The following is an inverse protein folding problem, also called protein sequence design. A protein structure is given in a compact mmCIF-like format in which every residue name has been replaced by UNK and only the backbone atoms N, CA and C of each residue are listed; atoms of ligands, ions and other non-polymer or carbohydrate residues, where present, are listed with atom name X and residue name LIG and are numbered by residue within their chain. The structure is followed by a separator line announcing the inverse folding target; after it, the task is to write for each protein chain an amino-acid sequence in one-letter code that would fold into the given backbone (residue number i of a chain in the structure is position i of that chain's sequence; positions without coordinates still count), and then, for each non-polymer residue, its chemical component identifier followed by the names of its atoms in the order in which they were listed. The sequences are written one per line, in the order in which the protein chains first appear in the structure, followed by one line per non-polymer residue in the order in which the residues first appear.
data_IF_020454013685
#
_entry.id   IF_020454013685
#
_cell.length_a   1.000
_cell.length_b   1.000
_cell.length_c   1.000
_cell.angle_alpha   90.00
_cell.angle_beta   90.00
_cell.angle_gamma   90.00
#
_symmetry.space_group_name_H-M   'P 1'
#
loop_
_entity.id
_entity.type
_entity.pdbx_description
1 polymer ?
#
# COMPACT_ATOMS: atom_id res chain seq x y z
N UNK A 1 -12.36 -67.80 -27.71
CA UNK A 1 -13.38 -67.81 -27.35
C UNK A 1 -12.98 -66.93 -25.76
N UNK A 2 -13.56 -65.92 -24.77
CA UNK A 2 -12.57 -65.14 -24.25
C UNK A 2 -12.89 -65.69 -23.24
N UNK A 3 -13.01 -66.07 -21.94
CA UNK A 3 -13.20 -65.65 -20.54
C UNK A 3 -12.43 -65.60 -19.68
N UNK A 4 -12.49 -63.98 -19.08
CA UNK A 4 -11.96 -63.86 -18.03
C UNK A 4 -12.42 -64.18 -16.56
N UNK A 5 -11.10 -64.01 -15.86
CA UNK A 5 -10.97 -64.41 -14.48
C UNK A 5 -10.26 -63.39 -14.01
N UNK A 6 -11.95 -62.92 -13.03
CA UNK A 6 -11.90 -62.00 -11.98
C UNK A 6 -11.20 -62.87 -10.68
N UNK A 7 -9.89 -61.85 -9.69
CA UNK A 7 -9.65 -62.18 -8.88
C UNK A 7 -9.90 -61.60 -7.35
N UNK A 8 -11.10 -62.00 -6.37
CA UNK A 8 -11.33 -62.08 -5.43
C UNK A 8 -10.08 -62.11 -4.35
N UNK A 9 -9.53 -61.32 -3.93
CA UNK A 9 -8.90 -61.33 -2.46
C UNK A 9 -9.83 -61.00 -1.20
N UNK A 10 -10.52 -61.69 -0.27
CA UNK A 10 -11.01 -61.82 0.75
C UNK A 10 -9.65 -61.55 2.29
N UNK A 11 -10.15 -60.43 2.40
CA UNK A 11 -9.38 -59.90 3.50
C UNK A 11 -10.46 -60.29 4.84
N UNK A 12 -10.02 -61.34 5.67
CA UNK A 12 -10.82 -61.32 7.36
C UNK A 12 -10.55 -60.34 8.18
N UNK A 13 -11.54 -59.59 8.88
CA UNK A 13 -11.24 -58.43 10.03
C UNK A 13 -10.58 -58.58 11.05
N UNK A 14 -9.95 -58.18 11.57
CA UNK A 14 -9.99 -58.24 13.12
C UNK A 14 -10.91 -56.74 13.98
N UNK A 15 -11.72 -57.88 14.31
CA UNK A 15 -12.03 -56.10 15.13
C UNK A 15 -11.83 -55.66 16.29
N UNK A 16 -10.97 -55.25 16.49
CA UNK A 16 -10.57 -53.98 17.52
C UNK A 16 -12.01 -53.26 18.18
N UNK A 17 -12.30 -53.32 19.08
CA UNK A 17 -13.29 -52.41 19.54
C UNK A 17 -12.95 -51.13 19.51
N UNK A 18 -13.95 -49.99 19.28
CA UNK A 18 -13.16 -48.65 19.51
C UNK A 18 -13.06 -48.27 21.24
N UNK A 19 -12.02 -47.86 21.16
CA UNK A 19 -11.77 -46.80 22.36
C UNK A 19 -12.60 -45.92 22.53
N UNK A 20 -13.27 -45.58 23.48
CA UNK A 20 -13.82 -44.36 23.38
C UNK A 20 -12.86 -43.47 22.90
N UNK A 21 -13.16 -42.45 22.07
CA UNK A 21 -12.70 -41.14 22.20
C UNK A 21 -12.91 -40.26 23.00
N UNK A 22 -12.46 -40.25 23.95
CA UNK A 22 -12.37 -39.22 25.05
C UNK A 22 -12.04 -38.25 23.87
N UNK A 23 -13.21 -37.58 23.26
CA UNK A 23 -13.27 -35.75 22.38
C UNK A 23 -12.38 -35.00 23.57
N UNK A 24 -10.98 -34.95 23.58
CA UNK A 24 -10.30 -33.81 24.54
C UNK A 24 -11.22 -32.36 24.44
N UNK A 25 -12.00 -32.07 25.29
CA UNK A 25 -12.56 -30.80 24.93
C UNK A 25 -11.89 -29.94 24.05
N UNK A 26 -12.09 -29.35 23.35
CA UNK A 26 -11.28 -28.55 22.69
C UNK A 26 -11.29 -27.16 23.17
N UNK A 27 -9.89 -26.71 23.54
CA UNK A 27 -9.76 -25.60 24.11
C UNK A 27 -10.72 -24.69 23.38
N UNK A 28 -11.91 -24.10 24.54
CA UNK A 28 -12.53 -23.25 23.82
C UNK A 28 -11.88 -21.50 23.55
N UNK A 29 -11.58 -21.61 22.43
CA UNK A 29 -11.11 -20.21 22.07
C UNK A 29 -12.22 -19.23 22.61
N UNK A 30 -11.41 -18.56 23.90
CA UNK A 30 -12.13 -17.15 24.22
C UNK A 30 -12.20 -15.96 23.20
N UNK A 31 -12.98 -15.85 22.00
CA UNK A 31 -13.14 -14.83 20.96
C UNK A 31 -13.99 -13.85 21.66
N UNK A 32 -13.20 -12.46 21.58
CA UNK A 32 -13.61 -10.95 21.56
C UNK A 32 -13.62 -10.20 20.65
N UNK A 33 -14.04 -9.21 20.82
CA UNK A 33 -13.70 -8.10 19.48
C UNK A 33 -14.04 -6.54 20.50
N UNK A 34 -12.91 -5.99 19.60
CA UNK A 34 -12.46 -4.34 20.65
C UNK A 34 -13.13 -3.07 19.33
N UNK A 35 -13.66 -2.53 19.47
CA UNK A 35 -14.19 -1.19 18.42
C UNK A 35 -13.54 0.00 18.83
N UNK A 36 -12.47 0.41 18.04
CA UNK A 36 -12.39 1.93 17.97
C UNK A 36 -13.04 2.58 18.35
N UNK A 37 -12.73 4.26 19.24
CA UNK A 37 -13.44 5.32 19.38
C UNK A 37 -13.03 5.96 17.61
N UNK A 38 -11.82 5.47 17.06
CA UNK A 38 -11.71 6.74 16.00
C UNK A 38 -11.20 5.51 14.79
N UNK A 39 -12.78 5.38 13.99
CA UNK A 39 -11.89 3.95 13.08
C UNK A 39 -11.60 4.37 11.92
N UNK A 40 -11.48 5.58 11.54
CA UNK A 40 -10.74 6.28 10.45
C UNK A 40 -9.25 5.97 10.40
N UNK A 41 -8.88 5.71 11.47
CA UNK A 41 -6.94 5.76 12.14
C UNK A 41 -6.90 4.06 11.52
N UNK A 42 -7.99 3.25 11.26
CA UNK A 42 -7.57 2.15 11.09
C UNK A 42 -8.39 1.41 9.73
N UNK A 43 -8.41 2.93 8.42
CA UNK A 43 -9.39 2.61 7.19
C UNK A 43 -8.30 1.53 6.40
N UNK A 44 -8.17 0.76 6.24
CA UNK A 44 -7.10 0.01 5.12
C UNK A 44 -8.16 -0.21 3.80
N UNK A 45 -7.68 -0.15 2.41
CA UNK A 45 -8.19 -0.16 1.25
C UNK A 45 -7.08 -0.44 0.41
N UNK A 46 -7.56 -1.21 -0.53
CA UNK A 46 -6.99 -1.33 -1.51
C UNK A 46 -7.90 -1.00 -2.92
N UNK A 47 -7.27 -0.92 -4.03
CA UNK A 47 -8.61 -0.63 -5.54
C UNK A 47 -9.46 -2.14 -5.50
N UNK A 48 -9.17 -3.36 -5.05
CA UNK A 48 -10.27 -4.60 -5.12
C UNK A 48 -11.59 -4.00 -4.32
N UNK A 49 -11.23 -3.22 -3.51
CA UNK A 49 -12.43 -3.42 -2.83
C UNK A 49 -13.43 -2.28 -2.58
N UNK A 50 -13.39 -1.29 -3.86
CA UNK A 50 -14.02 -0.62 -3.77
C UNK A 50 -14.26 0.21 -5.38
N UNK A 51 -15.45 0.55 -5.72
CA UNK A 51 -15.85 1.16 -7.34
C UNK A 51 -15.23 2.32 -7.17
N UNK A 52 -15.22 3.08 -8.32
CA UNK A 52 -14.92 3.93 -8.50
C UNK A 52 -15.41 4.84 -9.14
N UNK A 53 -16.28 5.78 -8.78
CA UNK A 53 -17.32 6.11 -9.56
C UNK A 53 -17.41 7.47 -11.05
N UNK A 54 -16.26 8.11 -10.19
CA UNK A 54 -15.78 8.87 -11.16
C UNK A 54 -14.36 8.99 -11.70
N UNK A 55 -14.09 7.78 -12.60
CA UNK A 55 -12.87 7.01 -12.97
C UNK A 55 -12.49 8.32 -13.90
N UNK A 56 -10.89 7.75 -13.68
CA UNK A 56 -10.10 8.84 -14.61
C UNK A 56 -10.05 7.69 -16.22
N UNK A 57 -10.35 9.13 -17.10
CA UNK A 57 -10.63 8.19 -18.87
C UNK A 57 -8.85 8.22 -19.30
N UNK A 58 -8.76 7.35 -20.38
CA UNK A 58 -7.53 6.53 -20.44
C UNK A 58 -7.38 7.45 -21.47
N UNK A 59 -5.68 7.45 -21.73
CA UNK A 59 -5.30 8.60 -22.49
C UNK A 59 -5.81 8.05 -23.92
N UNK A 60 -6.24 9.44 -24.80
CA UNK A 60 -6.35 9.09 -26.15
C UNK A 60 -4.55 8.56 -26.48
N UNK A 61 -5.16 7.32 -27.64
CA UNK A 61 -3.58 6.52 -28.83
C UNK A 61 -3.15 6.04 -27.78
N UNK A 62 -3.04 5.18 -26.40
CA UNK A 62 -2.45 4.28 -25.54
C UNK A 62 -2.61 3.04 -26.09
N UNK A 63 -1.73 2.34 -27.09
CA UNK A 63 -2.14 1.02 -27.23
C UNK A 63 -2.06 -0.13 -26.09
N UNK A 64 -2.72 -0.87 -26.30
CA UNK A 64 -2.37 -1.99 -25.19
C UNK A 64 -1.27 -3.10 -25.28
N UNK A 65 -0.23 -2.00 -24.09
CA UNK A 65 0.51 -2.85 -23.98
C UNK A 65 1.12 -3.23 -22.47
N UNK A 66 1.07 -4.11 -21.84
CA UNK A 66 1.52 -4.18 -20.09
C UNK A 66 3.11 -4.43 -20.22
N UNK A 67 3.36 -4.04 -18.41
CA UNK A 67 4.27 -4.39 -17.78
C UNK A 67 5.19 -5.93 -18.19
N UNK A 68 4.14 -7.22 -17.96
CA UNK A 68 4.27 -8.25 -18.61
C UNK A 68 4.84 -8.61 -19.65
N UNK A 69 4.06 -7.77 -20.63
CA UNK A 69 4.87 -7.76 -22.71
C UNK A 69 5.75 -7.26 -22.50
N UNK A 70 6.16 -6.01 -22.02
CA UNK A 70 7.35 -5.29 -21.43
C UNK A 70 8.83 -6.43 -21.20
N UNK A 71 7.87 -6.96 -20.05
CA UNK A 71 9.10 -8.42 -19.74
C UNK A 71 9.55 -9.10 -20.83
N UNK A 72 8.44 -9.83 -20.90
CA UNK A 72 8.11 -10.88 -21.98
C UNK A 72 9.20 -10.54 -23.42
N UNK A 73 9.31 -9.09 -23.80
CA UNK A 73 9.66 -8.56 -25.09
C UNK A 73 11.23 -8.69 -24.58
N UNK A 74 11.67 -8.00 -23.39
CA UNK A 74 12.97 -8.04 -23.06
C UNK A 74 13.95 -9.32 -22.59
N UNK A 75 12.59 -10.48 -22.17
CA UNK A 75 13.38 -11.28 -21.50
C UNK A 75 12.98 -12.71 -22.16
N UNK A 76 11.92 -12.76 -22.80
CA UNK A 76 11.13 -13.79 -23.21
C UNK A 76 11.75 -14.58 -24.88
N UNK A 77 12.67 -15.69 -24.60
CA UNK A 77 13.28 -16.28 -25.27
C UNK A 77 13.55 -17.67 -25.00
N UNK A 78 13.59 -18.49 -25.80
CA UNK A 78 13.73 -20.04 -24.97
C UNK A 78 14.02 -20.88 -24.19
N UNK A 79 14.27 -20.48 -22.93
CA UNK A 79 14.48 -20.77 -21.46
C UNK A 79 13.17 -21.63 -21.40
N UNK A 80 13.62 -22.79 -21.18
CA UNK A 80 12.19 -23.36 -20.06
C UNK A 80 12.41 -23.64 -19.01
N UNK A 81 13.17 -22.93 -17.94
CA UNK A 81 13.06 -22.18 -16.72
C UNK A 81 12.38 -20.62 -17.18
N UNK A 82 11.87 -20.30 -18.50
CA UNK A 82 11.50 -18.26 -18.42
C UNK A 82 9.94 -18.39 -17.59
N UNK A 83 9.72 -18.87 -17.77
CA UNK A 83 8.24 -18.81 -16.89
C UNK A 83 8.48 -18.60 -14.91
N UNK A 84 9.21 -19.78 -14.51
CA UNK A 84 10.02 -18.63 -12.95
C UNK A 84 10.63 -17.62 -13.06
N UNK A 85 11.65 -17.32 -13.80
CA UNK A 85 12.70 -16.09 -13.88
C UNK A 85 11.88 -14.91 -14.36
N UNK A 86 10.45 -15.01 -15.27
CA UNK A 86 10.05 -14.10 -15.55
C UNK A 86 9.57 -13.73 -14.65
N UNK A 87 8.54 -14.54 -13.40
CA UNK A 87 7.70 -14.34 -12.41
C UNK A 87 8.11 -13.54 -11.61
N UNK A 88 9.38 -14.47 -11.15
CA UNK A 88 10.18 -13.58 -9.44
C UNK A 88 11.48 -12.64 -9.58
N UNK A 89 12.23 -13.04 -10.83
CA UNK A 89 13.64 -12.41 -11.06
C UNK A 89 13.28 -11.48 -11.53
N UNK A 90 12.74 -11.46 -13.17
CA UNK A 90 12.95 -10.20 -13.90
C UNK A 90 11.83 -9.05 -13.87
N UNK A 91 10.62 -9.82 -13.47
CA UNK A 91 9.20 -9.06 -12.58
C UNK A 91 9.61 -7.85 -11.34
N UNK A 92 10.54 -8.78 -10.69
CA UNK A 92 10.86 -8.47 -9.05
C UNK A 92 11.59 -7.34 -9.43
N UNK A 93 13.03 -7.50 -10.50
CA UNK A 93 13.81 -6.65 -10.96
C UNK A 93 13.12 -5.66 -11.80
N UNK A 94 12.21 -5.66 -12.50
CA UNK A 94 11.65 -4.12 -12.88
C UNK A 94 10.72 -3.99 -11.69
N UNK A 95 9.96 -3.89 -11.20
CA UNK A 95 9.08 -3.83 -10.46
C UNK A 95 9.54 -2.90 -9.35
N UNK A 96 11.07 -3.61 -9.18
CA UNK A 96 11.98 -2.42 -8.19
C UNK A 96 12.75 -1.19 -8.54
N UNK A 97 12.77 -1.08 -10.16
CA UNK A 97 14.08 -0.43 -10.45
C UNK A 97 12.79 0.72 -11.12
N UNK A 98 13.81 2.17 -11.42
CA UNK A 98 13.28 3.55 -11.56
C UNK A 98 12.24 3.31 -12.46
N UNK A 99 12.06 2.95 -13.95
CA UNK A 99 11.85 2.51 -14.88
C UNK A 99 10.18 2.05 -14.79
N UNK A 100 10.23 1.18 -13.40
CA UNK A 100 9.10 0.21 -13.55
C UNK A 100 8.03 1.38 -12.77
N UNK A 101 8.94 2.13 -11.42
CA UNK A 101 8.06 2.98 -10.49
C UNK A 101 7.82 3.95 -11.31
N UNK A 102 8.34 4.49 -12.22
CA UNK A 102 8.02 5.57 -13.50
C UNK A 102 6.81 4.75 -14.07
N UNK A 103 6.96 3.58 -14.71
CA UNK A 103 5.58 3.13 -15.41
C UNK A 103 4.51 3.12 -14.67
N UNK A 104 4.36 2.74 -13.30
CA UNK A 104 3.74 2.70 -12.40
C UNK A 104 2.56 4.18 -12.23
N UNK A 105 3.48 5.30 -12.17
CA UNK A 105 3.66 6.76 -11.93
C UNK A 105 2.66 7.19 -13.26
N UNK A 106 3.19 6.90 -14.45
CA UNK A 106 2.31 7.38 -15.27
C UNK A 106 1.03 6.38 -15.66
N UNK A 107 0.64 5.20 -15.47
CA UNK A 107 -0.39 4.35 -14.95
C UNK A 107 -1.31 5.23 -14.15
N UNK A 108 -0.32 5.43 -12.90
CA UNK A 108 -1.34 5.72 -11.72
C UNK A 108 -2.56 7.29 -12.16
N UNK A 109 -1.39 7.90 -12.91
CA UNK A 109 -1.96 9.52 -13.82
C UNK A 109 -3.01 9.63 -14.54
N UNK A 110 -2.65 8.48 -15.58
CA UNK A 110 -3.91 7.77 -16.37
C UNK A 110 -4.05 8.69 -17.12
N UNK A 111 -3.86 10.00 -17.51
CA UNK A 111 -4.45 11.55 -18.47
C UNK A 111 -2.98 11.89 -19.44
N UNK A 112 -2.51 11.48 -19.03
CA UNK A 112 -0.79 11.63 -19.93
C UNK A 112 -0.82 11.41 -20.87
N UNK A 113 -1.25 11.80 -22.28
CA UNK A 113 -0.81 11.44 -23.23
C UNK A 113 0.37 10.80 -24.11
N UNK A 114 0.29 9.48 -25.02
CA UNK A 114 1.67 8.49 -24.62
C UNK A 114 2.42 8.82 -25.79
N UNK A 115 4.10 9.61 -25.79
CA UNK A 115 4.77 9.96 -26.89
C UNK A 115 5.62 8.73 -27.82
N UNK A 116 4.41 8.40 -28.85
CA UNK A 116 5.40 6.87 -29.69
C UNK A 116 5.88 8.15 -31.15
N UNK A 117 7.47 7.32 -31.66
CA UNK A 117 8.08 7.62 -32.00
C UNK A 117 7.33 8.25 -33.39
N UNK A 118 7.21 9.08 -34.35
CA UNK A 118 6.42 9.23 -35.83
C UNK A 118 6.71 8.65 -36.87
N UNK A 119 7.98 8.17 -36.73
CA UNK A 119 8.58 7.75 -37.81
C UNK A 119 8.28 6.62 -38.02
N UNK A 120 7.60 5.37 -36.59
CA UNK A 120 7.25 4.22 -36.50
C UNK A 120 6.39 3.73 -36.73
N UNK A 121 6.11 3.16 -37.63
CA UNK A 121 4.74 2.10 -37.83
C UNK A 121 4.12 1.17 -36.84
N UNK A 122 4.13 1.44 -35.94
CA UNK A 122 3.69 0.47 -34.78
C UNK A 122 2.74 -1.05 -35.64
N UNK A 123 1.81 -0.98 -36.52
CA UNK A 123 1.11 -1.83 -36.84
C UNK A 123 1.94 -2.82 -37.48
N UNK A 124 2.64 -2.28 -38.42
CA UNK A 124 3.78 -3.22 -39.28
C UNK A 124 4.26 -3.45 -38.30
N UNK A 125 5.16 -3.62 -37.11
CA UNK A 125 5.95 -3.45 -36.26
C UNK A 125 5.65 -4.67 -35.67
N UNK A 126 4.21 -4.62 -34.77
CA UNK A 126 3.18 -5.94 -34.83
C UNK A 126 3.60 -6.87 -35.53
N UNK A 127 2.63 -6.45 -36.74
CA UNK A 127 2.55 -7.74 -37.75
C UNK A 127 4.11 -8.54 -37.76
N UNK A 128 5.12 -7.58 -38.19
CA UNK A 128 6.33 -8.38 -38.22
C UNK A 128 6.86 -9.21 -37.28
N UNK A 129 6.73 -8.63 -36.30
CA UNK A 129 6.79 -9.91 -35.02
C UNK A 129 6.02 -10.82 -34.80
N UNK A 130 4.47 -10.67 -35.10
CA UNK A 130 3.81 -12.10 -34.90
C UNK A 130 3.87 -12.69 -36.27
N UNK A 131 4.29 -12.64 -37.42
CA UNK A 131 5.00 -13.48 -38.63
C UNK A 131 6.15 -13.75 -38.57
N UNK A 132 7.03 -14.07 -36.94
CA UNK A 132 8.09 -14.30 -36.78
C UNK A 132 8.07 -16.29 -36.72
N UNK A 133 8.45 -16.74 -37.50
CA UNK A 133 8.61 -18.79 -37.22
C UNK A 133 9.71 -19.03 -36.39
N UNK A 134 10.72 -18.37 -37.04
CA UNK A 134 11.92 -18.55 -35.77
C UNK A 134 12.59 -17.71 -35.36
N UNK A 135 13.04 -17.36 -34.05
CA UNK A 135 13.37 -16.48 -33.31
C UNK A 135 15.01 -16.53 -33.82
N UNK A 136 15.34 -15.51 -34.05
CA UNK A 136 17.29 -15.20 -34.46
C UNK A 136 17.63 -13.57 -33.93
N UNK A 137 18.75 -13.61 -33.66
CA UNK A 137 19.19 -12.67 -33.11
C UNK A 137 18.70 -11.10 -33.38
N UNK A 138 18.46 -11.34 -34.70
CA UNK A 138 18.08 -9.62 -35.27
C UNK A 138 16.30 -9.95 -35.01
N UNK A 139 15.44 -11.30 -35.23
CA UNK A 139 14.19 -10.54 -34.31
C UNK A 139 14.37 -10.57 -32.95
N UNK A 140 15.54 -10.77 -31.78
CA UNK A 140 15.01 -10.51 -30.45
C UNK A 140 15.18 -9.04 -30.51
N UNK A 141 16.38 -8.58 -31.35
CA UNK A 141 16.51 -7.07 -31.16
C UNK A 141 15.30 -6.50 -31.90
N UNK A 142 14.44 -6.55 -32.76
CA UNK A 142 13.29 -5.81 -33.51
C UNK A 142 12.55 -6.11 -31.99
N UNK A 143 11.93 -7.20 -31.28
CA UNK A 143 10.96 -7.59 -30.49
C UNK A 143 11.27 -6.63 -28.83
N UNK A 144 12.80 -6.46 -28.41
CA UNK A 144 13.41 -5.47 -27.51
C UNK A 144 13.03 -4.52 -27.71
N UNK A 145 13.45 -3.93 -29.36
CA UNK A 145 12.95 -2.60 -29.77
C UNK A 145 11.64 -2.14 -29.74
N UNK A 146 10.69 -3.11 -29.95
CA UNK A 146 8.96 -2.77 -29.86
C UNK A 146 8.86 -2.00 -28.36
N UNK A 147 9.68 -3.08 -27.00
CA UNK A 147 9.76 -2.48 -25.34
C UNK A 147 9.80 -1.90 -25.19
N UNK A 148 11.36 -0.60 -25.86
CA UNK A 148 12.06 0.17 -25.76
C UNK A 148 10.76 1.43 -25.98
N UNK A 149 10.34 1.34 -27.33
CA UNK A 149 9.67 2.22 -27.94
C UNK A 149 8.10 2.18 -26.51
N UNK A 150 7.82 1.25 -26.50
CA UNK A 150 6.81 1.56 -25.23
C UNK A 150 7.12 2.15 -23.95
N UNK A 151 8.10 1.39 -23.44
CA UNK A 151 8.37 2.12 -22.50
C UNK A 151 8.86 3.53 -22.81
N UNK A 152 9.37 4.34 -23.67
CA UNK A 152 9.72 5.44 -23.99
C UNK A 152 8.39 6.34 -23.86
N UNK A 153 7.25 5.75 -24.50
CA UNK A 153 6.23 6.49 -25.29
C UNK A 153 5.15 6.88 -23.27
N UNK A 154 5.63 5.71 -22.30
CA UNK A 154 5.34 6.09 -20.72
C UNK A 154 5.90 6.92 -20.30
N UNK A 155 7.35 6.73 -20.85
CA UNK A 155 8.23 7.84 -19.74
C UNK A 155 8.71 9.14 -19.75
N UNK A 156 8.82 9.92 -21.25
CA UNK A 156 8.73 10.98 -21.95
C UNK A 156 7.59 11.78 -21.21
N UNK A 157 6.28 11.53 -21.27
CA UNK A 157 5.35 12.19 -20.75
C UNK A 157 5.52 12.52 -19.46
N UNK A 158 6.30 11.84 -18.40
CA UNK A 158 6.33 12.20 -16.78
C UNK A 158 7.91 13.79 -17.11
N UNK A 159 8.21 13.16 -17.87
CA UNK A 159 9.56 14.00 -18.21
C UNK A 159 8.93 15.86 -18.48
N UNK A 160 8.03 15.64 -19.33
CA UNK A 160 7.70 16.64 -20.14
C UNK A 160 6.26 17.55 -18.85
N UNK A 161 5.68 16.67 -18.13
CA UNK A 161 4.58 17.29 -17.23
C UNK A 161 5.22 17.97 -15.97
N UNK A 162 7.22 17.74 -16.34
CA UNK A 162 7.90 18.44 -15.10
C UNK A 162 8.28 17.07 -13.79
N UNK A 163 7.30 16.40 -13.69
CA UNK A 163 7.81 15.26 -12.30
C UNK A 163 8.76 14.20 -12.44
N UNK A 164 9.38 13.94 -13.12
CA UNK A 164 10.96 13.12 -13.40
C UNK A 164 11.92 14.42 -14.63
N UNK A 165 13.00 13.87 -14.34
CA UNK A 165 14.32 14.85 -15.01
C UNK A 165 14.75 13.86 -16.02
N UNK A 166 15.24 14.27 -17.07
CA UNK A 166 15.83 13.23 -17.96
C UNK A 166 16.96 12.27 -17.74
N UNK A 167 17.96 13.03 -16.84
CA UNK A 167 18.82 11.79 -15.97
C UNK A 167 18.06 10.73 -14.54
N UNK A 168 17.08 10.61 -14.48
CA UNK A 168 16.21 10.02 -13.67
C UNK A 168 16.04 8.87 -14.36
N UNK A 169 15.83 8.54 -15.47
CA UNK A 169 15.14 7.64 -16.43
C UNK A 169 16.57 6.37 -16.51
N UNK A 170 17.24 5.75 -15.32
CA UNK A 170 17.99 5.11 -15.83
C UNK A 170 17.93 2.97 -14.67
N UNK A 171 18.41 2.73 -15.37
CA UNK A 171 18.60 0.72 -14.91
C UNK A 171 18.58 0.68 -13.53
N UNK A 172 18.66 1.65 -12.64
CA UNK A 172 18.97 1.83 -11.24
C UNK A 172 18.04 1.22 -10.26
N UNK A 173 18.02 0.83 -9.13
CA UNK A 173 16.94 0.65 -8.23
C UNK A 173 16.14 2.10 -7.85
N UNK A 174 14.81 1.90 -7.82
CA UNK A 174 13.94 3.03 -7.27
C UNK A 174 14.18 2.86 -5.79
N UNK A 175 14.93 4.39 -5.42
CA UNK A 175 15.28 4.08 -3.95
C UNK A 175 13.79 5.15 -3.16
N UNK A 176 13.55 5.32 -1.29
CA UNK A 176 12.78 6.22 -1.21
C UNK A 176 12.88 6.98 -1.58
N UNK A 177 14.22 8.02 -1.48
CA UNK A 177 14.45 8.92 -2.38
C UNK A 177 14.01 9.49 -3.01
N UNK A 178 14.38 8.53 -3.97
CA UNK A 178 13.42 8.75 -5.81
C UNK A 178 12.20 8.74 -5.46
N UNK A 179 11.68 7.66 -5.03
CA UNK A 179 10.30 7.97 -5.38
C UNK A 179 9.46 9.31 -4.62
N UNK A 180 9.70 9.60 -3.19
CA UNK A 180 9.63 10.56 -2.38
C UNK A 180 10.00 11.77 -3.46
N UNK A 181 11.00 11.93 -4.20
CA UNK A 181 10.93 12.81 -4.83
C UNK A 181 10.07 13.10 -6.19
N UNK A 182 9.90 12.57 -6.57
CA UNK A 182 8.92 12.14 -7.85
C UNK A 182 7.35 12.65 -7.47
N UNK A 183 7.26 12.04 -6.00
CA UNK A 183 5.62 12.15 -5.12
C UNK A 183 5.54 13.72 -5.35
N UNK A 184 7.02 14.05 -4.33
CA UNK A 184 6.52 15.78 -4.08
C UNK A 184 6.87 16.56 -5.06
N UNK A 185 7.45 16.50 -6.62
CA UNK A 185 7.13 17.09 -7.40
C UNK A 185 5.54 17.00 -7.85
N UNK A 186 4.43 15.90 -7.93
CA UNK A 186 3.33 15.62 -7.87
C UNK A 186 2.47 16.77 -7.08
N UNK A 187 2.87 16.21 -5.86
CA UNK A 187 1.96 16.45 -5.15
C UNK A 187 1.89 17.91 -4.13
N UNK A 188 3.18 17.95 -4.00
CA UNK A 188 4.41 18.81 -2.76
C UNK A 188 3.14 20.17 -2.98
N UNK A 189 2.98 20.85 -3.99
CA UNK A 189 2.08 21.74 -4.30
C UNK A 189 0.64 21.96 -3.27
N UNK A 190 0.42 20.48 -3.82
CA UNK A 190 -1.57 19.96 -3.13
C UNK A 190 -1.61 19.87 -1.34
N UNK A 191 0.05 19.32 -1.02
CA UNK A 191 0.20 18.87 0.42
C UNK A 191 1.34 19.74 1.19
N UNK A 192 2.14 20.78 0.98
CA UNK A 192 3.48 20.77 1.19
C UNK A 192 3.85 20.34 2.27
N UNK A 193 5.43 20.38 2.60
CA UNK A 193 5.87 20.31 3.94
C UNK A 193 5.34 21.12 4.71
N UNK A 194 5.52 21.18 5.54
CA UNK A 194 5.27 21.86 7.09
C UNK A 194 6.24 21.69 7.97
N UNK A 195 6.96 21.21 7.52
CA UNK A 195 8.50 20.96 8.74
C UNK A 195 8.32 20.67 10.00
N UNK A 196 7.02 19.59 9.83
CA UNK A 196 7.26 18.82 11.53
C UNK A 196 7.94 17.56 11.36
N UNK A 197 8.95 16.87 10.46
CA UNK A 197 9.50 15.93 10.41
C UNK A 197 11.49 16.32 10.71
N UNK A 198 11.86 15.83 11.93
CA UNK A 198 13.36 15.94 11.78
C UNK A 198 14.08 14.60 11.28
N UNK A 199 14.71 14.10 10.64
CA UNK A 199 15.23 12.76 10.32
C UNK A 199 16.50 13.06 10.36
N UNK A 200 17.26 11.85 11.21
CA UNK A 200 18.64 11.70 11.32
C UNK A 200 19.64 11.46 10.02
N UNK A 201 19.23 11.22 8.85
CA UNK A 201 20.09 10.29 8.27
C UNK A 201 19.52 11.20 7.03
N UNK A 202 18.81 12.31 6.47
CA UNK A 202 18.29 13.06 5.36
C UNK A 202 17.57 14.56 5.57
N UNK A 203 18.38 15.57 4.89
CA UNK A 203 17.77 16.60 4.82
C UNK A 203 17.08 17.21 3.52
N UNK A 204 16.55 16.12 2.84
CA UNK A 204 15.85 16.01 1.51
C UNK A 204 14.31 16.13 1.76
N UNK A 205 13.90 17.67 1.58
CA UNK A 205 12.45 17.78 2.09
C UNK A 205 11.37 17.03 1.24
N UNK A 206 11.69 16.42 0.46
CA UNK A 206 10.63 15.36 -0.34
C UNK A 206 10.77 14.29 0.38
N UNK A 207 12.03 13.59 1.20
CA UNK A 207 12.24 12.34 2.01
C UNK A 207 10.84 12.76 3.13
N UNK A 208 11.73 14.24 3.92
CA UNK A 208 10.79 14.25 5.09
C UNK A 208 9.36 14.55 4.93
N UNK A 209 8.83 15.41 3.60
CA UNK A 209 7.50 15.22 3.07
C UNK A 209 7.01 14.09 3.02
N UNK A 210 7.19 13.07 2.54
CA UNK A 210 6.58 11.25 2.39
C UNK A 210 6.91 11.27 4.25
N UNK A 211 7.33 11.02 4.66
CA UNK A 211 7.33 11.38 6.50
C UNK A 211 6.38 11.49 7.21
N UNK A 212 5.99 12.91 6.80
CA UNK A 212 5.35 13.98 7.34
C UNK A 212 3.89 13.76 6.66
N UNK A 213 3.70 13.17 5.38
CA UNK A 213 2.38 12.54 4.83
C UNK A 213 2.02 11.47 5.44
N UNK A 214 2.94 10.83 6.02
CA UNK A 214 3.07 9.25 6.07
C UNK A 214 2.51 8.91 5.25
N UNK A 215 3.06 8.44 4.26
CA UNK A 215 3.04 7.40 2.72
C UNK A 215 3.75 6.42 3.19
N UNK A 216 2.53 5.33 2.91
CA UNK A 216 3.55 3.76 3.10
C UNK A 216 4.23 3.43 2.60
N UNK A 217 5.82 2.25 3.55
CA UNK A 217 6.73 2.64 3.11
C UNK A 217 7.61 3.85 3.75
N UNK A 218 7.39 4.56 4.36
CA UNK A 218 8.18 5.81 4.68
C UNK A 218 8.25 5.55 6.40
N UNK A 219 7.67 4.46 6.84
CA UNK A 219 8.01 4.38 8.88
C UNK A 219 9.61 4.67 8.63
N UNK A 220 9.76 5.54 9.87
CA UNK A 220 11.16 5.52 10.34
C UNK A 220 11.19 4.85 11.67
N UNK A 221 12.71 4.10 11.52
CA UNK A 221 12.86 3.45 12.80
C UNK A 221 12.45 4.07 14.19
N UNK A 222 12.63 3.17 15.18
CA UNK A 222 12.87 3.54 16.95
C UNK A 222 14.23 4.37 17.13
N UNK A 223 14.94 4.70 16.31
CA UNK A 223 16.24 5.26 16.24
C UNK A 223 16.07 6.84 15.71
N UNK A 224 15.04 6.87 14.36
CA UNK A 224 15.17 7.99 14.12
C UNK A 224 15.66 8.47 12.47
N UNK A 225 15.96 7.11 11.86
CA UNK A 225 16.26 6.44 10.83
C UNK A 225 15.20 6.41 9.88
N UNK A 226 15.47 7.03 8.57
CA UNK A 226 14.13 6.33 7.27
C UNK A 226 15.02 5.43 6.22
N UNK A 227 16.53 5.89 5.95
CA UNK A 227 17.10 4.95 5.08
C UNK A 227 17.10 5.53 3.75
N UNK A 228 17.31 6.68 3.44
CA UNK A 228 16.85 6.95 1.91
C UNK A 228 16.96 6.36 0.69
N UNK A 229 18.51 5.88 1.16
CA UNK A 229 18.80 5.10 -0.20
C UNK A 229 18.55 3.46 -0.67
N UNK A 230 17.70 3.45 0.65
CA UNK A 230 17.34 1.53 0.54
C UNK A 230 15.64 1.93 -0.38
N UNK A 231 15.06 0.76 -0.81
CA UNK A 231 14.32 0.29 -1.73
C UNK A 231 13.20 0.39 -0.75
N UNK A 232 11.69 1.00 -1.73
CA UNK A 232 10.81 1.10 -0.62
C UNK A 232 10.24 -0.05 -0.12
N UNK A 233 10.23 -0.15 1.38
CA UNK A 233 9.48 -1.20 2.50
C UNK A 233 8.49 -0.88 3.42
N UNK A 234 7.58 -1.99 3.62
CA UNK A 234 6.58 -1.61 4.62
C UNK A 234 7.41 -1.86 5.51
N UNK A 235 8.35 -2.46 6.03
CA UNK A 235 8.86 -2.68 7.38
C UNK A 235 9.93 -1.52 7.76
N UNK A 236 10.44 -0.98 8.40
CA UNK A 236 11.15 0.03 9.01
C UNK A 236 12.79 -0.73 9.32
N UNK A 237 13.52 0.28 8.74
CA UNK A 237 14.95 -0.23 8.87
C UNK A 237 15.41 -0.32 7.57
N UNK A 238 16.52 -0.50 7.15
CA UNK A 238 17.62 -1.12 6.03
C UNK A 238 17.57 -2.04 5.58
N UNK A 239 16.20 -1.98 4.47
CA UNK A 239 15.46 -3.27 3.68
C UNK A 239 16.77 -3.27 2.26
N UNK A 240 17.74 -4.38 2.01
CA UNK A 240 18.45 -4.17 0.90
C UNK A 240 17.48 -4.98 -0.61
N UNK A 241 16.86 -5.78 -0.21
CA UNK A 241 15.58 -6.51 -1.01
C UNK A 241 14.90 -5.61 -1.41
N UNK A 242 13.98 -6.00 -2.68
CA UNK A 242 13.14 -5.43 -3.20
C UNK A 242 11.89 -6.09 -2.74
N UNK A 243 10.79 -5.63 -2.18
CA UNK A 243 9.58 -6.16 -2.06
C UNK A 243 8.47 -6.38 -3.62
N UNK A 244 8.18 -7.33 -3.83
CA UNK A 244 7.64 -7.77 -5.26
C UNK A 244 6.56 -6.99 -5.30
N UNK A 245 5.63 -6.07 -4.42
CA UNK A 245 4.27 -5.15 -4.14
C UNK A 245 4.51 -3.92 -4.17
N UNK A 246 6.19 -3.81 -3.57
CA UNK A 246 6.90 -2.31 -2.55
C UNK A 246 5.36 -0.85 -2.78
N UNK A 247 5.01 -0.95 -4.02
CA UNK A 247 4.37 0.33 -5.02
C UNK A 247 2.62 0.18 -4.57
N UNK A 248 1.97 -0.91 -4.63
CA UNK A 248 0.40 -1.09 -4.37
C UNK A 248 0.11 -0.57 -3.37
N UNK A 249 0.83 -0.64 -1.98
CA UNK A 249 0.30 -0.08 -1.07
C UNK A 249 0.17 1.54 -0.86
N UNK A 250 1.14 2.23 -1.58
CA UNK A 250 1.69 3.63 -1.73
C UNK A 250 0.68 4.13 -3.01
N UNK A 251 0.38 3.40 -3.69
CA UNK A 251 -0.43 3.61 -5.03
C UNK A 251 -2.00 4.00 -4.50
N UNK A 252 -2.53 3.15 -3.66
CA UNK A 252 -3.35 2.87 -3.09
C UNK A 252 -3.71 3.92 -2.00
N UNK A 253 -2.95 3.80 -1.10
CA UNK A 253 -3.26 5.48 -0.58
C UNK A 253 -3.15 6.47 -0.95
N UNK A 254 -2.10 6.94 -2.62
CA UNK A 254 -2.14 7.94 -2.83
C UNK A 254 -3.80 8.07 -3.85
N UNK A 255 -4.35 7.05 -4.69
CA UNK A 255 -5.51 7.02 -5.31
C UNK A 255 -6.79 7.52 -4.30
N UNK A 256 -6.75 6.27 -2.82
CA UNK A 256 -7.95 6.92 -1.77
C UNK A 256 -7.69 7.82 -0.93
N UNK A 257 -6.67 7.66 -0.51
CA UNK A 257 -6.89 8.65 0.52
C UNK A 257 -6.41 10.07 0.24
N UNK A 258 -5.02 10.32 -0.65
CA UNK A 258 -4.61 11.81 -1.20
C UNK A 258 -5.49 12.19 -2.16
N UNK A 259 -5.83 13.28 -2.94
CA UNK A 259 -6.29 13.63 -3.74
C UNK A 259 -5.57 12.87 -5.28
N UNK A 260 -5.65 11.55 -5.81
CA UNK A 260 -5.00 11.00 -6.50
C UNK A 260 -5.61 11.36 -7.89
N UNK A 261 -6.70 11.73 -8.51
CA UNK A 261 -7.30 11.52 -9.63
C UNK A 261 -6.46 13.24 -10.22
N UNK A 262 -5.66 13.79 -11.43
CA UNK A 262 -5.64 14.61 -12.09
C UNK A 262 -6.60 14.97 -13.11
N UNK A 263 -6.72 16.49 -12.84
CA UNK A 263 -7.71 17.04 -14.00
C UNK A 263 -6.70 18.08 -14.41
N UNK A 264 -7.59 19.07 -15.55
CA UNK A 264 -7.57 20.45 -15.62
C UNK A 264 -6.86 21.33 -14.43
N UNK A 265 -7.87 21.21 -13.21
CA UNK A 265 -7.63 22.05 -12.36
C UNK A 265 -6.53 21.82 -11.44
N UNK A 266 -6.33 20.89 -11.92
CA UNK A 266 -5.39 19.72 -10.56
C UNK A 266 -5.18 18.74 -9.98
N UNK A 267 -5.25 18.41 -8.28
CA UNK A 267 -5.44 16.90 -7.99
C UNK A 267 -7.08 16.53 -7.15
N UNK A 268 -7.69 15.57 -7.68
CA UNK A 268 -8.88 16.14 -7.04
C UNK A 268 -9.06 14.25 -6.27
N UNK A 269 -9.86 14.51 -5.64
CA UNK A 269 -10.33 12.91 -5.13
C UNK A 269 -11.07 12.20 -6.02
N UNK A 270 -10.82 11.42 -6.28
CA UNK A 270 -12.07 9.32 -6.90
C UNK A 270 -13.11 9.82 -5.98
N UNK A 271 -14.26 9.50 -6.43
CA UNK A 271 -15.43 9.46 -5.48
C UNK A 271 -15.23 7.44 -5.81
N UNK A 272 -15.63 7.19 -4.58
CA UNK A 272 -15.69 5.66 -4.40
C UNK A 272 -16.97 5.24 -3.64
N UNK A 273 -16.89 3.90 -3.56
CA UNK A 273 -18.07 3.41 -3.35
C UNK A 273 -17.44 1.96 -2.50
N UNK A 274 -17.35 1.49 -1.24
CA UNK A 274 -17.07 0.24 -0.92
C UNK A 274 -18.06 -0.88 -1.49
N UNK A 275 -17.12 -1.97 -2.35
CA UNK A 275 -17.78 -3.29 -2.69
C UNK A 275 -18.97 -4.20 -1.65
N UNK A 276 -20.05 -4.92 -2.01
CA UNK A 276 -20.79 -5.38 -1.28
C UNK A 276 -19.95 -6.60 -0.84
N UNK A 277 -19.97 -7.06 0.60
CA UNK A 277 -18.78 -8.65 1.28
C UNK A 277 -17.63 -7.63 1.29
N UNK A 278 -17.28 -6.32 1.33
CA UNK A 278 -16.02 -6.23 1.56
C UNK A 278 -15.82 -4.78 2.91
N UNK A 279 -14.79 -5.50 3.31
CA UNK A 279 -14.60 -4.62 4.98
C UNK A 279 -13.34 -3.84 4.88
N UNK A 280 -14.11 -2.36 4.93
CA UNK A 280 -12.62 -1.26 4.91
C UNK A 280 -11.41 -1.39 6.03
N UNK A 281 -11.37 -2.41 6.89
CA UNK A 281 -10.15 -2.76 8.01
C UNK A 281 -10.01 -3.91 8.09
N UNK A 282 -8.84 -4.18 9.04
CA UNK A 282 -8.29 -5.74 8.63
C UNK A 282 -8.80 -6.11 10.09
N UNK A 283 -9.14 -7.27 10.16
CA UNK A 283 -10.29 -8.36 11.07
C UNK A 283 -9.66 -8.46 12.15
N UNK A 284 -8.33 -8.87 11.63
CA UNK A 284 -7.26 -9.45 12.72
C UNK A 284 -6.97 -8.15 13.94
N UNK A 285 -7.19 -6.46 13.43
CA UNK A 285 -6.44 -5.77 14.33
C UNK A 285 -7.87 -5.48 15.50
N UNK A 286 -9.05 -6.12 15.31
CA UNK A 286 -10.06 -5.94 16.39
C UNK A 286 -10.54 -7.49 17.15
N UNK A 287 -10.01 -8.19 16.41
CA UNK A 287 -10.95 -9.79 17.06
C UNK A 287 -9.51 -10.15 17.78
N UNK A 288 -10.14 -10.58 19.00
CA UNK A 288 -9.08 -11.30 20.37
C UNK A 288 -9.31 -12.61 20.51
N UNK A 289 -8.33 -13.22 20.66
CA UNK A 289 -8.43 -14.53 21.17
C UNK A 289 -7.38 -15.16 22.57
N UNK A 290 -8.69 -15.32 23.02
CA UNK A 290 -7.88 -15.81 24.52
C UNK A 290 -6.95 -14.32 25.28
N UNK A 291 -7.77 -13.31 24.97
CA UNK A 291 -7.03 -11.98 25.30
C UNK A 291 -6.11 -11.46 24.57
N UNK A 292 -6.18 -12.04 23.68
CA UNK A 292 -4.81 -11.13 22.84
C UNK A 292 -4.39 -10.99 21.45
N UNK A 293 -4.65 -10.12 20.43
CA UNK A 293 -4.91 -9.96 19.39
C UNK A 293 -4.78 -11.03 18.40
N UNK A 294 -5.41 -11.53 17.44
CA UNK A 294 -5.79 -12.29 16.54
C UNK A 294 -4.52 -12.67 15.66
N UNK A 295 -4.21 -10.96 15.50
CA UNK A 295 -2.80 -11.54 13.92
C UNK A 295 -1.48 -12.20 15.09
N UNK A 296 -1.90 -12.41 15.85
CA UNK A 296 -1.14 -12.96 16.87
C UNK A 296 -0.82 -14.82 16.49
N UNK A 297 -2.04 -15.07 16.32
CA UNK A 297 -2.27 -16.44 16.30
C UNK A 297 -2.30 -17.43 15.00
N UNK A 298 -1.75 -18.36 15.16
CA UNK A 298 -1.46 -19.15 13.76
C UNK A 298 -2.10 -20.30 13.27
N UNK A 299 -3.56 -20.53 14.33
CA UNK A 299 -4.73 -21.43 14.29
C UNK A 299 -5.56 -20.54 13.04
N UNK A 300 -5.07 -20.76 11.90
CA UNK A 300 -6.58 -20.49 11.01
C UNK A 300 -8.00 -21.13 11.24
N UNK A 301 -8.31 -22.31 11.93
CA UNK A 301 -9.53 -22.66 12.24
C UNK A 301 -10.27 -22.10 12.59
N UNK A 302 -9.59 -21.07 13.81
CA UNK A 302 -10.71 -19.93 14.47
C UNK A 302 -11.59 -19.36 13.22
N UNK A 303 -11.23 -19.02 12.11
CA UNK A 303 -11.71 -18.28 11.27
C UNK A 303 -13.56 -19.23 11.06
N UNK A 304 -13.23 -20.67 11.18
CA UNK A 304 -14.50 -21.14 11.04
C UNK A 304 -15.59 -21.28 11.96
N UNK A 305 -14.73 -20.88 13.57
CA UNK A 305 -16.21 -20.73 14.52
C UNK A 305 -17.11 -19.59 14.61
N UNK A 306 -18.86 -20.33 15.18
CA UNK A 306 -19.45 -19.34 15.12
C UNK A 306 -19.13 -17.94 15.56
N UNK A 307 -17.98 -17.93 16.76
CA UNK A 307 -17.93 -16.96 17.51
C UNK A 307 -17.12 -16.34 16.28
N UNK A 308 -16.37 -16.11 16.00
CA UNK A 308 -15.59 -15.60 14.97
C UNK A 308 -16.45 -15.14 13.76
N UNK A 309 -17.69 -15.59 13.05
CA UNK A 309 -18.38 -15.23 12.42
C UNK A 309 -19.23 -14.07 12.89
N UNK A 310 -19.40 -14.22 14.05
CA UNK A 310 -20.19 -13.32 14.83
C UNK A 310 -19.78 -11.94 15.40
N UNK A 311 -18.24 -11.94 15.72
CA UNK A 311 -17.86 -11.01 15.55
C UNK A 311 -17.19 -10.06 14.80
N UNK A 312 -17.04 -10.95 13.39
CA UNK A 312 -17.07 -10.77 12.44
C UNK A 312 -18.19 -9.83 11.83
N UNK A 313 -19.44 -10.24 11.57
CA UNK A 313 -20.59 -9.79 11.51
C UNK A 313 -20.85 -8.56 12.38
N UNK A 314 -20.49 -8.82 13.81
CA UNK A 314 -20.54 -7.04 14.64
C UNK A 314 -19.66 -6.17 14.05
N UNK A 315 -18.55 -6.49 13.33
CA UNK A 315 -17.51 -5.48 13.14
C UNK A 315 -17.68 -4.88 11.95
N UNK A 316 -18.51 -5.95 11.06
CA UNK A 316 -18.95 -5.53 9.90
C UNK A 316 -20.32 -4.53 9.84
N UNK A 317 -20.99 -5.04 10.75
CA UNK A 317 -22.05 -3.46 10.97
C UNK A 317 -21.74 -2.08 11.45
N UNK A 318 -20.74 -2.32 11.92
CA UNK A 318 -19.93 -0.90 12.91
C UNK A 318 -19.62 -0.31 11.66
N UNK A 319 -18.18 -0.76 10.64
CA UNK A 319 -17.50 0.02 9.66
C UNK A 319 -18.38 0.23 8.53
N UNK A 320 -18.70 -0.69 7.80
CA UNK A 320 -19.54 -0.97 6.28
C UNK A 320 -20.45 0.23 6.38
N UNK A 321 -21.12 0.80 6.89
CA UNK A 321 -22.38 2.13 7.21
C UNK A 321 -21.17 3.17 7.40
N UNK A 322 -20.45 3.08 7.83
CA UNK A 322 -19.39 4.53 8.52
C UNK A 322 -18.41 4.68 7.43
N UNK A 323 -18.60 3.82 6.38
CA UNK A 323 -17.17 3.80 5.22
C UNK A 323 -16.93 5.30 4.45
N UNK A 324 -18.35 5.86 4.19
CA UNK A 324 -18.22 7.10 4.16
C UNK A 324 -17.61 8.06 4.48
N UNK A 325 -17.86 8.40 6.12
CA UNK A 325 -17.19 9.04 6.73
C UNK A 325 -15.86 8.98 6.88
N UNK A 326 -15.74 7.65 7.56
CA UNK A 326 -14.41 7.42 7.70
C UNK A 326 -13.48 7.95 6.40
N UNK A 327 -13.86 7.39 5.53
CA UNK A 327 -12.92 7.99 4.00
C UNK A 327 -12.66 9.76 4.17
N UNK A 328 -13.83 10.24 4.24
CA UNK A 328 -13.78 11.74 4.66
C UNK A 328 -12.88 12.30 5.47
N UNK A 329 -12.79 11.64 6.72
CA UNK A 329 -12.15 11.64 7.93
C UNK A 329 -10.61 11.96 7.47
N UNK A 330 -10.43 10.25 6.92
CA UNK A 330 -8.86 9.96 6.50
C UNK A 330 -8.51 11.30 5.71
N UNK A 331 -9.37 11.45 4.42
CA UNK A 331 -8.85 12.50 3.79
C UNK A 331 -8.43 13.83 4.26
N UNK A 332 -9.37 14.48 5.26
CA UNK A 332 -9.03 15.62 5.88
C UNK A 332 -7.66 15.28 6.75
N UNK A 333 -7.86 14.48 7.67
CA UNK A 333 -6.32 13.90 8.20
C UNK A 333 -5.07 14.09 7.70
N UNK A 334 -5.02 13.46 6.71
CA UNK A 334 -4.23 13.20 5.63
C UNK A 334 -3.94 14.74 4.83
N UNK A 335 -4.29 15.36 5.17
CA UNK A 335 -4.05 16.90 4.74
C UNK A 335 -3.46 17.82 6.45
N UNK A 336 -3.37 17.19 6.71
CA UNK A 336 -2.76 17.82 8.47
C UNK A 336 -0.93 17.05 8.33
N UNK A 337 -0.33 18.09 8.91
CA UNK A 337 1.18 17.96 9.65
C UNK A 337 1.62 16.24 10.50
N UNK A 338 2.04 15.49 10.70
CA UNK A 338 1.78 14.83 11.75
C UNK A 338 2.66 15.48 13.13
N UNK A 339 2.55 14.78 13.89
CA UNK A 339 2.93 14.73 15.65
C UNK A 339 4.36 13.73 15.24
N UNK A 340 5.69 14.63 15.66
CA UNK A 340 6.72 14.03 15.58
C UNK A 340 7.43 13.54 17.25
N UNK A 341 7.87 14.85 17.46
CA UNK A 341 8.46 15.32 18.46
C UNK A 341 7.89 15.91 19.32
N UNK A 342 7.11 15.41 20.33
CA UNK A 342 6.20 16.00 21.95
C UNK A 342 6.76 17.15 22.41
N UNK A 343 7.73 17.23 22.75
CA UNK A 343 8.33 18.10 23.31
C UNK A 343 8.17 19.80 22.40
N UNK A 344 8.50 19.73 21.18
CA UNK A 344 9.01 20.72 19.81
C UNK A 344 7.38 20.77 20.07
N UNK A 345 6.39 19.67 19.10
CA UNK A 345 5.26 19.60 18.26
C UNK A 345 4.16 20.00 19.36
N UNK A 346 4.58 19.84 20.42
CA UNK A 346 3.18 19.96 21.51
C UNK A 346 3.19 20.95 22.90
N UNK A 347 4.58 20.11 23.55
CA UNK A 347 4.71 21.16 25.03
C UNK A 347 4.91 22.34 24.91
N UNK A 348 6.26 22.60 23.42
CA UNK A 348 6.46 24.22 24.04
C UNK A 348 5.80 24.84 22.63
N UNK A 349 4.72 24.05 21.92
CA UNK A 349 4.10 24.46 20.39
C UNK A 349 3.00 25.71 20.98
N UNK A 350 3.39 27.05 20.50
CA UNK A 350 2.83 27.79 20.96
C UNK A 350 0.56 27.60 20.82
N UNK A 351 0.96 27.05 20.00
CA UNK A 351 -1.05 26.36 19.90
C UNK A 351 -1.85 26.14 20.70
N UNK A 352 -1.00 25.05 22.11
CA UNK A 352 -1.21 24.25 22.41
C UNK A 352 -1.05 25.04 23.86
N UNK A 353 -0.47 26.16 24.22
CA UNK A 353 0.07 26.66 25.93
C UNK A 353 -0.90 27.10 26.26
N UNK A 354 -1.96 27.47 26.06
CA UNK A 354 -3.55 27.65 27.32
C UNK A 354 -3.96 26.58 27.42
N UNK A 355 -4.11 25.57 26.62
CA UNK A 355 -4.57 24.45 27.01
C UNK A 355 -2.97 23.36 27.99
N UNK A 356 -2.34 23.39 27.60
CA UNK A 356 -1.07 22.45 28.43
C UNK A 356 -1.11 23.21 29.20
N UNK A 357 -0.76 24.95 30.15
CA UNK A 357 -0.77 25.61 31.03
C UNK A 357 -2.52 25.15 31.63
N UNK A 358 -3.37 24.85 31.29
CA UNK A 358 -4.68 24.86 32.16
C UNK A 358 -4.51 23.58 32.32
N UNK A 359 -4.13 22.24 31.61
CA UNK A 359 -3.96 20.91 32.14
C UNK A 359 -3.02 21.13 33.45
N UNK A 360 -1.61 21.66 33.56
CA UNK A 360 -0.26 21.75 34.39
C UNK A 360 -0.97 22.58 35.57
N UNK A 361 -1.98 23.37 35.59
CA UNK A 361 -2.55 24.01 36.47
C UNK A 361 -3.36 23.23 37.43
N UNK A 362 -4.62 22.01 36.42
CA UNK A 362 -5.43 21.28 36.81
C UNK A 362 -5.55 20.20 36.42
N UNK A 363 -4.95 19.00 36.60
CA UNK A 363 -4.26 17.68 36.09
C UNK A 363 -6.04 16.77 35.48
N UNK A 364 -7.35 17.26 35.40
CA UNK A 364 -8.41 16.68 35.62
C UNK A 364 -8.71 16.36 34.02
N UNK A 365 -9.74 15.07 33.85
CA UNK A 365 -10.22 14.37 32.23
C UNK A 365 -10.73 15.73 31.87
N UNK A 366 -11.21 16.55 32.00
CA UNK A 366 -11.75 17.24 30.91
C UNK A 366 -10.40 18.36 30.27
N UNK A 367 -9.37 18.52 30.91
CA UNK A 367 -8.19 19.58 30.58
C UNK A 367 -7.68 18.45 29.49
N UNK A 368 -7.44 17.08 29.57
CA UNK A 368 -6.84 16.29 29.11
C UNK A 368 -7.46 16.09 27.38
N UNK A 369 -8.74 15.59 27.92
CA UNK A 369 -9.64 15.94 26.52
C UNK A 369 -9.59 16.83 25.70
N UNK A 370 -9.73 17.69 26.35
CA UNK A 370 -9.23 19.48 25.54
C UNK A 370 -8.43 19.22 25.39
N UNK A 371 -7.14 19.27 25.50
CA UNK A 371 -5.87 19.15 24.46
C UNK A 371 -5.91 17.90 23.80
N UNK A 372 -6.39 16.82 23.91
CA UNK A 372 -6.55 15.88 23.11
C UNK A 372 -6.95 16.07 21.65
N UNK A 373 -8.27 16.84 21.47
CA UNK A 373 -9.21 16.74 20.94
C UNK A 373 -8.40 18.35 20.49
N UNK A 374 -7.43 19.59 20.77
CA UNK A 374 -7.14 20.33 19.77
C UNK A 374 -5.61 19.79 19.17
N UNK A 375 -5.03 18.61 19.65
CA UNK A 375 -3.83 18.23 18.76
C UNK A 375 -4.47 17.14 17.29
N UNK A 376 -5.70 16.53 17.63
CA UNK A 376 -6.60 16.29 16.40
C UNK A 376 -7.06 16.80 15.53
N UNK A 377 -7.09 17.90 15.76
CA UNK A 377 -7.58 19.31 15.01
C UNK A 377 -7.00 19.73 14.28
N UNK A 378 -5.44 19.94 14.66
CA UNK A 378 -4.19 20.36 14.37
C UNK A 378 -3.76 19.30 13.31
N UNK A 379 -3.26 17.99 14.30
CA UNK A 379 -2.06 16.93 13.46
C UNK A 379 -2.71 15.71 13.27
N UNK A 380 -2.01 14.97 12.30
CA UNK A 380 -2.44 14.29 11.93
C UNK A 380 -2.23 12.43 13.02
N UNK A 381 -2.78 12.15 13.82
CA UNK A 381 -1.96 11.29 14.83
C UNK A 381 -2.16 9.95 14.06
N UNK A 382 -1.22 9.24 14.41
CA UNK A 382 -1.26 7.65 13.94
C UNK A 382 -2.19 7.00 15.32
N UNK A 383 -2.62 5.91 15.08
CA UNK A 383 -3.29 4.91 15.94
C UNK A 383 -2.52 4.62 16.69
N UNK A 384 -1.17 4.83 17.11
CA UNK A 384 -0.60 4.78 18.52
C UNK A 384 -0.61 6.06 19.06
N UNK A 385 -0.82 7.30 18.72
CA UNK A 385 -0.90 8.70 19.39
C UNK A 385 -2.03 8.97 19.55
N UNK A 386 -3.19 8.24 18.62
CA UNK A 386 -4.17 9.06 19.01
C UNK A 386 -5.44 8.80 20.18
N UNK A 387 -4.92 8.99 21.49
CA UNK A 387 -5.49 7.90 22.42
C UNK A 387 -5.58 9.26 23.45
N UNK A 388 -5.93 9.84 24.52
CA UNK A 388 -6.40 10.67 25.40
C UNK A 388 -5.13 10.15 26.59
N UNK A 389 -5.12 9.23 26.63
CA UNK A 389 -4.42 8.33 27.90
C UNK A 389 -2.67 8.12 26.94
N UNK A 390 -2.37 8.35 26.14
CA UNK A 390 -1.08 9.06 25.71
C UNK A 390 -0.89 10.53 25.55
N UNK A 391 -1.71 11.22 25.03
CA UNK A 391 -1.73 12.48 25.13
C UNK A 391 -1.65 12.65 26.58
N UNK A 392 -2.21 12.66 28.05
CA UNK A 392 -2.04 12.50 29.61
C UNK A 392 -0.36 12.32 30.08
N UNK A 393 0.16 11.04 29.35
CA UNK A 393 1.17 10.34 29.43
C UNK A 393 1.98 11.53 28.97
N UNK A 394 2.09 11.69 27.99
CA UNK A 394 2.93 13.43 27.51
C UNK A 394 3.03 14.44 28.29
N UNK A 395 1.36 14.64 28.45
CA UNK A 395 1.42 15.84 29.42
C UNK A 395 2.28 15.64 30.66
N UNK A 396 2.48 14.66 31.40
CA UNK A 396 2.81 13.83 32.79
C UNK A 396 4.66 13.72 32.82
N UNK A 397 5.04 13.28 31.53
CA UNK A 397 6.37 13.01 31.56
C UNK A 397 7.61 13.81 30.88
N UNK A 398 6.78 14.39 29.43
CA UNK A 398 7.58 15.30 28.65
C UNK A 398 7.57 16.63 29.00
N UNK A 399 8.76 17.29 29.15
CA UNK A 399 9.34 18.23 29.38
C UNK A 399 9.61 19.76 28.72
#
# INVERSE_FOLDING_TARGET
MISALTCTICFTGILTAPLPQTQAEAATHQITYKLPPNPEKYLFLNKQMVSITNPQPRPLKLRPYSSGDFISDMHGGDDPQSLNKMYYSYNLKFQTSKKGFLWNVYDFIGTLPPAYPADVNLDELDNRIRSLERLTSEDEQVIQRRAQIHMDARLKPLIQAGYVMPNEIDDERATKEFVATVLYRMFGTTRPYHGGIDLKDSENVAVRWAVEVGLPGFEVDKEGYIYPQSPLSMDPGPNEYGQEYAYDRLFHFITLVLPGKKTAGGWEYYQVKLLDGMLPVQLNEFIHVNGKPYKDNQDSSINETKEYQNARGKISQYFVPRFPKMLELARKDAMKPRAWEWSRDFIHHPKFAKQVAAYRKNKSSKNVDAVYQALRQHYNLNTHQDSPAIIKSVLDNVK
#
